data_IF_265390934475
#
_entry.id   IF_265390934475
#
_cell.length_a   1.000
_cell.length_b   1.000
_cell.length_c   1.000
_cell.angle_alpha   90.00
_cell.angle_beta   90.00
_cell.angle_gamma   90.00
#
_symmetry.space_group_name_H-M   'P 1'
#
loop_
_entity.id
_entity.type
_entity.pdbx_description
1 polymer ?
#
# COMPACT_ATOMS: atom_id res chain seq x y z
N UNK A 1 14.57 0.58 1.99
CA UNK A 1 13.84 0.35 3.04
C UNK A 1 14.19 -0.07 4.68
N UNK A 2 15.18 1.11 4.97
CA UNK A 2 15.36 1.22 6.69
C UNK A 2 14.76 1.97 7.27
N UNK A 3 13.26 2.43 6.62
CA UNK A 3 12.60 3.52 7.95
C UNK A 3 11.84 2.82 8.61
N UNK A 4 11.28 1.08 8.25
CA UNK A 4 10.50 0.52 8.71
C UNK A 4 10.92 -1.04 9.38
N UNK A 5 11.03 -1.25 10.99
CA UNK A 5 11.76 -2.24 11.38
C UNK A 5 11.07 -3.79 10.82
N UNK A 6 10.18 -3.44 10.33
CA UNK A 6 9.35 -5.17 10.29
C UNK A 6 9.67 -5.58 8.71
N UNK A 7 9.99 -4.79 7.59
CA UNK A 7 10.62 -5.18 6.34
C UNK A 7 12.27 -6.14 6.62
N UNK A 8 13.14 -5.74 7.39
CA UNK A 8 14.35 -6.57 7.53
C UNK A 8 14.16 -7.97 7.56
N UNK A 9 13.45 -8.46 8.00
CA UNK A 9 13.00 -10.19 8.13
C UNK A 9 12.31 -10.43 7.08
N UNK A 10 11.43 -9.58 6.40
CA UNK A 10 11.29 -10.08 4.93
C UNK A 10 12.09 -10.26 3.75
N UNK A 11 12.95 -8.85 3.82
CA UNK A 11 14.36 -8.85 3.21
C UNK A 11 15.22 -10.05 3.07
N UNK A 12 15.40 -10.12 4.73
CA UNK A 12 16.49 -11.28 4.76
C UNK A 12 16.12 -13.13 3.98
N UNK A 13 15.00 -12.87 4.11
CA UNK A 13 14.13 -14.74 3.53
C UNK A 13 13.97 -14.47 2.31
N UNK A 14 13.96 -13.48 1.47
CA UNK A 14 13.88 -13.09 -0.05
C UNK A 14 15.59 -13.32 -0.70
N UNK A 15 16.49 -12.38 0.48
CA UNK A 15 17.85 -12.58 0.03
C UNK A 15 18.30 -13.82 0.19
N UNK A 16 18.18 -14.85 1.41
CA UNK A 16 18.13 -16.41 1.70
C UNK A 16 17.45 -16.96 0.69
N UNK A 17 16.08 -17.03 -0.36
CA UNK A 17 15.45 -17.78 -1.01
C UNK A 17 16.22 -17.77 -2.38
N UNK A 18 16.93 -16.34 -3.25
CA UNK A 18 18.29 -15.83 -3.74
C UNK A 18 19.21 -17.03 -3.61
N UNK A 19 19.72 -17.50 -2.89
CA UNK A 19 20.82 -18.00 -2.58
C UNK A 19 20.51 -19.93 -3.12
N UNK A 20 19.14 -20.37 -2.81
CA UNK A 20 18.92 -21.54 -2.68
C UNK A 20 17.89 -22.22 -4.06
N UNK A 21 18.21 -20.73 -5.42
CA UNK A 21 17.62 -21.10 -6.39
C UNK A 21 17.29 -22.79 -6.97
N UNK A 22 18.22 -23.53 -6.68
CA UNK A 22 19.01 -24.59 -6.72
C UNK A 22 18.40 -25.72 -6.04
N UNK A 23 17.76 -25.24 -5.19
CA UNK A 23 16.88 -26.54 -4.12
C UNK A 23 15.10 -26.05 -3.79
N UNK A 24 14.74 -24.43 -4.23
CA UNK A 24 14.09 -24.13 -4.53
C UNK A 24 13.39 -22.96 -5.35
N UNK A 25 12.21 -23.17 -6.08
CA UNK A 25 11.95 -21.85 -6.66
C UNK A 25 11.09 -20.74 -5.63
N UNK A 26 11.19 -19.52 -6.12
CA UNK A 26 10.15 -18.36 -5.20
C UNK A 26 9.89 -17.73 -6.14
N UNK A 27 8.63 -17.05 -5.89
CA UNK A 27 8.16 -15.82 -6.25
C UNK A 27 7.72 -14.95 -5.32
N UNK A 28 8.01 -13.36 -5.17
CA UNK A 28 8.13 -12.59 -4.31
C UNK A 28 6.94 -11.65 -4.98
N UNK A 29 5.58 -11.61 -4.09
CA UNK A 29 4.37 -10.63 -4.19
C UNK A 29 4.76 -9.41 -3.71
N UNK A 30 5.14 -8.37 -4.42
CA UNK A 30 5.04 -6.63 -4.07
C UNK A 30 3.81 -6.05 -4.11
N UNK A 31 2.79 -5.82 -3.07
CA UNK A 31 1.24 -5.25 -3.58
C UNK A 31 1.54 -3.30 -3.11
N UNK A 32 2.39 -3.30 -2.41
CA UNK A 32 2.30 -1.95 -1.39
C UNK A 32 1.30 -2.19 -0.73
N UNK A 33 0.75 -1.24 0.40
CA UNK A 33 -0.30 -1.05 0.94
C UNK A 33 -1.75 -1.48 0.59
N UNK A 34 -2.58 -2.40 1.43
CA UNK A 34 -3.56 -3.37 0.87
C UNK A 34 -4.77 -1.79 1.22
N UNK A 35 -5.33 -1.55 -0.27
CA UNK A 35 -6.09 -0.23 -0.40
C UNK A 35 -7.34 -0.48 0.61
N UNK A 36 -8.30 -1.10 0.16
CA UNK A 36 -9.39 -1.40 0.77
C UNK A 36 -9.83 -1.76 2.73
N UNK A 37 -8.76 -2.27 2.76
CA UNK A 37 -8.53 -2.40 4.82
C UNK A 37 -7.69 -1.15 4.87
N UNK A 38 -6.66 -0.48 4.45
CA UNK A 38 -6.17 0.53 4.91
C UNK A 38 -7.20 1.81 5.06
N UNK A 39 -8.25 1.61 3.90
CA UNK A 39 -8.99 2.82 4.14
C UNK A 39 -9.93 2.81 5.03
N UNK A 40 -10.24 2.26 5.58
CA UNK A 40 -11.17 1.10 6.77
C UNK A 40 -10.69 1.81 8.18
N UNK A 41 -9.33 1.56 8.14
CA UNK A 41 -8.47 2.41 9.13
C UNK A 41 -8.07 3.61 9.00
N UNK A 42 -8.07 4.25 8.06
CA UNK A 42 -8.04 5.38 7.80
C UNK A 42 -6.59 5.91 7.60
N UNK A 43 -5.80 4.54 7.78
CA UNK A 43 -4.17 4.48 6.75
C UNK A 43 -3.89 5.43 5.97
N UNK A 44 -4.77 5.93 4.79
CA UNK A 44 -4.35 6.40 4.07
C UNK A 44 -4.64 7.94 4.21
N UNK A 45 -5.11 8.31 5.65
CA UNK A 45 -5.59 9.27 5.65
C UNK A 45 -6.92 9.87 6.01
N UNK A 46 -7.84 8.83 5.21
CA UNK A 46 -9.04 9.48 5.61
C UNK A 46 -9.97 8.52 6.68
N UNK A 47 -10.61 9.28 7.64
CA UNK A 47 -11.85 8.52 8.71
C UNK A 47 -12.80 8.90 7.77
N UNK A 48 -13.77 7.73 7.48
CA UNK A 48 -14.93 8.08 6.88
C UNK A 48 -16.00 8.01 7.90
N UNK A 49 -15.25 7.62 9.15
CA UNK A 49 -16.85 8.28 10.51
C UNK A 49 -16.83 9.48 10.64
N UNK A 50 -15.40 10.40 10.53
CA UNK A 50 -15.57 11.83 11.01
C UNK A 50 -15.41 12.61 9.64
N UNK A 51 -15.47 12.14 8.54
CA UNK A 51 -15.19 12.79 6.95
C UNK A 51 -14.24 13.07 7.21
N UNK A 52 -13.19 13.07 7.77
CA UNK A 52 -11.88 13.72 8.25
C UNK A 52 -10.67 13.10 7.01
N UNK A 53 -10.40 13.83 6.18
CA UNK A 53 -9.07 13.97 5.02
C UNK A 53 -7.92 14.56 5.60
N UNK A 54 -6.41 14.17 6.40
CA UNK A 54 -5.60 14.34 7.28
C UNK A 54 -4.49 13.85 5.81
N UNK A 55 -4.73 15.32 5.20
CA UNK A 55 -3.44 15.49 3.99
C UNK A 55 -2.07 15.15 4.46
N UNK A 56 -0.85 14.59 3.76
CA UNK A 56 0.74 14.22 4.53
C UNK A 56 1.01 14.94 3.27
N UNK A 57 1.93 15.77 3.72
CA UNK A 57 2.89 16.52 2.98
C UNK A 57 2.69 17.94 1.88
N UNK A 58 0.95 17.70 1.85
CA UNK A 58 0.44 18.21 0.58
C UNK A 58 -0.44 17.23 -0.38
N UNK A 59 -0.31 16.26 0.09
CA UNK A 59 -1.04 15.22 -0.47
C UNK A 59 -0.94 14.62 -2.12
N UNK A 60 0.28 14.66 -2.58
CA UNK A 60 0.74 14.82 -3.69
C UNK A 60 1.33 13.59 -4.28
N UNK A 61 2.26 13.04 -2.79
CA UNK A 61 3.16 11.53 -2.81
C UNK A 61 1.96 10.56 -3.32
N UNK A 62 2.59 10.06 -4.45
CA UNK A 62 2.13 9.14 -5.49
C UNK A 62 2.57 7.86 -4.68
N UNK A 63 1.48 7.20 -4.45
CA UNK A 63 2.07 5.65 -3.73
C UNK A 63 1.24 4.64 -4.49
N UNK A 64 1.93 3.20 -5.10
CA UNK A 64 0.79 1.70 -5.16
C UNK A 64 -0.09 1.15 -4.07
N UNK A 65 -0.89 0.53 -4.60
CA UNK A 65 -1.96 0.29 -3.41
C UNK A 65 -2.62 -1.10 -4.25
N UNK A 66 -3.21 -2.08 -3.19
CA UNK A 66 -3.68 -3.40 -3.98
C UNK A 66 -5.01 -3.72 -3.12
N UNK A 67 -6.04 -4.02 -3.51
CA UNK A 67 -7.62 -4.72 -2.64
C UNK A 67 -6.98 -6.01 -2.39
N UNK A 68 -7.29 -6.51 -1.15
CA UNK A 68 -7.22 -7.76 -0.37
C UNK A 68 -7.58 -8.93 -1.53
N UNK A 69 -8.70 -8.40 -2.45
CA UNK A 69 -9.00 -9.09 -3.36
C UNK A 69 -8.21 -9.25 -4.68
N UNK A 70 -7.57 -8.28 -4.73
CA UNK A 70 -6.35 -8.54 -6.47
C UNK A 70 -5.23 -9.30 -5.57
N UNK A 71 -5.04 -9.12 -4.67
CA UNK A 71 -3.63 -9.49 -3.82
C UNK A 71 -3.81 -11.10 -3.31
N UNK A 72 -5.27 -11.96 -3.38
CA UNK A 72 -5.95 -12.98 -3.32
C UNK A 72 -5.46 -12.89 -4.93
N UNK A 73 -6.10 -12.99 -6.12
CA UNK A 73 -5.81 -12.80 -6.76
C UNK A 73 -4.45 -12.87 -7.76
N UNK A 74 -3.80 -12.00 -7.41
CA UNK A 74 -2.05 -12.27 -7.90
C UNK A 74 -1.22 -13.65 -6.96
N UNK A 75 -1.95 -14.16 -5.81
CA UNK A 75 -1.37 -15.64 -5.48
C UNK A 75 -1.65 -16.72 -6.60
N UNK A 76 -3.05 -16.71 -6.99
CA UNK A 76 -3.13 -17.27 -7.20
C UNK A 76 -2.50 -17.09 -9.37
N UNK A 77 -2.68 -16.20 -9.69
CA UNK A 77 -2.02 -16.13 -11.00
C UNK A 77 -0.65 -16.33 -11.01
N UNK A 78 0.11 -16.25 -9.88
CA UNK A 78 1.38 -16.48 -9.94
C UNK A 78 1.82 -17.89 -9.93
N UNK A 79 0.60 -18.65 -9.15
CA UNK A 79 0.92 -20.33 -9.28
C UNK A 79 0.82 -21.19 -10.70
N UNK A 80 -0.61 -20.41 -11.25
CA UNK A 80 -0.47 -20.73 -12.42
C UNK A 80 0.47 -20.46 -14.12
N UNK A 81 1.13 -19.19 -13.66
CA UNK A 81 1.94 -18.46 -14.13
C UNK A 81 3.45 -18.93 -13.60
N UNK A 82 3.72 -19.94 -13.29
CA UNK A 82 5.16 -20.89 -12.32
C UNK A 82 6.00 -20.53 -12.64
N UNK A 83 5.57 -20.63 -14.09
CA UNK A 83 7.08 -21.25 -15.32
C UNK A 83 7.62 -19.32 -15.55
N UNK A 84 6.51 -18.35 -15.69
CA UNK A 84 6.83 -17.17 -15.78
C UNK A 84 7.47 -16.56 -14.53
N UNK A 85 6.83 -16.76 -13.57
CA UNK A 85 7.27 -16.12 -12.29
C UNK A 85 8.58 -17.24 -11.52
N UNK A 86 8.99 -17.99 -12.22
CA UNK A 86 10.20 -18.67 -11.05
C UNK A 86 11.14 -17.48 -10.89
N UNK A 87 11.80 -17.54 -9.48
CA UNK A 87 12.88 -16.47 -9.10
C UNK A 87 12.58 -14.78 -9.18
N UNK A 88 11.20 -14.58 -9.45
CA UNK A 88 10.92 -13.09 -9.45
C UNK A 88 10.63 -12.51 -8.61
N UNK A 89 10.50 -11.23 -8.66
CA UNK A 89 9.82 -10.30 -8.38
C UNK A 89 8.56 -9.64 -8.90
N UNK A 90 7.36 -9.73 -8.53
CA UNK A 90 6.48 -9.84 -9.10
C UNK A 90 5.94 -8.51 -8.48
N UNK A 91 5.42 -7.64 -9.40
CA UNK A 91 5.05 -5.97 -8.42
C UNK A 91 3.69 -6.55 -9.32
N UNK A 92 2.56 -5.84 -8.81
CA UNK A 92 0.61 -6.34 -8.77
C UNK A 92 0.36 -4.76 -7.97
N UNK A 93 -0.73 -4.27 -8.42
CA UNK A 93 -1.88 -2.88 -8.04
C UNK A 93 -3.03 -3.45 -8.21
N UNK A 94 -3.61 -2.68 -7.70
CA UNK A 94 -5.04 -2.03 -7.77
C UNK A 94 -5.11 -0.65 -8.08
N UNK A 95 -4.38 0.13 -7.57
CA UNK A 95 -4.20 0.99 -7.66
C UNK A 95 -3.12 2.11 -8.03
N UNK A 96 -2.78 3.24 -8.65
CA UNK A 96 -1.19 3.75 -8.34
C UNK A 96 -2.19 5.46 -8.20
N UNK A 97 -1.85 5.92 -7.37
CA UNK A 97 -3.23 7.21 -6.88
C UNK A 97 -2.16 8.06 -6.02
N UNK A 98 -3.17 9.13 -5.50
CA UNK A 98 -2.42 10.27 -4.47
C UNK A 98 -3.67 10.26 -3.65
N UNK A 99 -3.49 11.09 -2.45
CA UNK A 99 -4.35 11.59 -1.70
C UNK A 99 -5.46 12.43 -2.21
N UNK A 100 -4.61 13.66 -3.09
CA UNK A 100 -5.70 13.99 -3.83
C UNK A 100 -6.59 13.92 -4.81
N UNK A 101 -6.42 12.95 -5.40
CA UNK A 101 -7.14 12.00 -6.18
C UNK A 101 -8.07 11.13 -5.59
N UNK A 102 -7.74 11.12 -4.41
CA UNK A 102 -9.02 9.69 -3.92
C UNK A 102 -10.02 10.72 -3.28
N UNK A 103 -9.59 12.08 -2.66
CA UNK A 103 -10.25 13.08 -1.36
C UNK A 103 -11.48 13.20 -2.90
N UNK A 104 -11.38 13.72 -3.90
CA UNK A 104 -12.71 14.18 -5.03
C UNK A 104 -13.65 12.67 -5.20
N UNK A 105 -12.96 11.60 -5.55
CA UNK A 105 -13.71 10.54 -5.33
C UNK A 105 -14.63 10.00 -3.96
N UNK A 106 -13.98 10.03 -2.42
CA UNK A 106 -14.82 9.84 -1.80
C UNK A 106 -15.67 10.76 -1.31
N UNK A 107 -15.37 12.07 -1.47
CA UNK A 107 -16.45 13.28 -1.70
C UNK A 107 -17.75 13.16 -2.81
N UNK A 108 -17.36 12.69 -4.14
CA UNK A 108 -18.46 12.21 -4.81
C UNK A 108 -19.32 11.05 -4.54
N UNK A 109 -18.70 9.87 -4.03
CA UNK A 109 -19.33 8.86 -3.43
C UNK A 109 -20.22 8.97 -2.02
N UNK A 110 -19.58 9.90 -1.46
CA UNK A 110 -20.47 10.44 0.08
C UNK A 110 -21.00 11.36 0.12
N UNK A 111 -21.61 12.11 -1.28
CA UNK A 111 -22.39 13.35 -1.66
C UNK A 111 -22.43 14.70 -0.27
N UNK A 112 -20.60 14.43 0.07
CA UNK A 112 -20.53 15.14 1.32
C UNK A 112 -18.86 15.83 1.36
N UNK A 113 -19.27 17.35 1.89
CA UNK A 113 -17.14 17.70 1.89
C UNK A 113 -16.61 17.06 2.89
N UNK A 114 -15.59 17.20 3.16
CA UNK A 114 -14.75 16.37 4.32
C UNK A 114 -13.93 17.39 4.73
N UNK A 115 -13.55 17.51 5.84
CA UNK A 115 -12.71 18.40 6.48
C UNK A 115 -11.17 18.16 6.28
N UNK A 116 -10.27 18.97 5.82
CA UNK A 116 -9.04 18.55 5.72
C UNK A 116 -8.42 19.63 6.72
N UNK A 117 -7.31 18.25 6.94
CA UNK A 117 -6.26 18.17 8.08
C UNK A 117 -5.46 18.43 7.32
N UNK A 118 -4.03 19.29 7.63
CA UNK A 118 -2.67 19.08 7.01
C UNK A 118 -1.91 18.50 7.98
N UNK A 119 -0.94 17.82 7.57
CA UNK A 119 0.17 16.65 8.42
C UNK A 119 1.47 16.42 8.21
N UNK A 120 2.67 16.92 8.73
CA UNK A 120 4.01 16.31 8.15
C UNK A 120 4.49 15.14 8.32
N UNK A 121 4.86 14.76 7.05
CA UNK A 121 4.90 12.97 7.76
C UNK A 121 6.67 12.78 8.03
N UNK A 122 7.48 14.15 8.67
CA UNK A 122 8.34 14.24 9.44
C UNK A 122 7.98 13.58 11.21
N UNK A 123 7.00 14.90 11.05
CA UNK A 123 6.11 14.93 12.28
C UNK A 123 5.84 13.49 12.74
N UNK A 124 4.57 12.69 11.75
CA UNK A 124 4.47 11.37 11.72
C UNK A 124 5.45 10.51 11.99
N UNK A 125 6.24 10.67 11.62
CA UNK A 125 7.90 9.80 11.21
C UNK A 125 8.42 9.61 12.76
N UNK A 126 8.41 10.84 13.39
CA UNK A 126 9.15 11.53 14.90
C UNK A 126 8.11 10.65 15.77
N UNK A 127 6.63 10.86 16.20
CA UNK A 127 6.35 9.85 16.46
C UNK A 127 6.15 8.16 16.65
N UNK A 128 6.08 8.12 15.50
CA UNK A 128 5.99 6.70 15.29
C UNK A 128 7.54 5.89 15.91
N UNK A 129 8.50 6.15 15.88
CA UNK A 129 10.12 6.18 16.13
C UNK A 129 9.70 6.24 17.93
N UNK A 130 9.31 7.41 18.24
CA UNK A 130 9.17 7.41 19.57
C UNK A 130 8.21 6.04 20.13
N UNK A 131 7.12 6.25 19.60
CA UNK A 131 6.02 5.06 20.33
C UNK A 131 6.63 3.86 19.86
N UNK A 132 7.09 3.26 18.74
CA UNK A 132 7.58 2.07 18.51
C UNK A 132 8.77 1.99 19.59
N UNK A 133 9.76 2.76 19.81
CA UNK A 133 10.86 2.24 21.07
C UNK A 133 10.41 1.98 22.32
N UNK A 134 9.42 2.67 22.73
CA UNK A 134 8.04 2.42 24.13
C UNK A 134 7.64 1.44 23.60
N UNK A 135 7.83 0.80 22.93
CA UNK A 135 7.17 -0.68 23.05
C UNK A 135 5.81 -0.56 22.10
N UNK A 136 5.07 0.49 22.05
CA UNK A 136 4.12 0.25 21.22
C UNK A 136 3.84 0.19 20.18
N UNK A 137 4.53 -0.83 19.29
CA UNK A 137 4.86 -1.59 18.05
C UNK A 137 4.09 -1.32 17.27
N UNK A 138 2.74 -1.80 17.50
CA UNK A 138 1.61 -1.50 16.14
C UNK A 138 1.27 0.27 16.07
N UNK A 139 1.01 1.19 17.01
CA UNK A 139 0.84 2.45 16.75
C UNK A 139 2.32 3.11 16.39
N UNK A 140 3.42 2.58 16.93
CA UNK A 140 4.50 3.01 16.24
C UNK A 140 5.11 2.75 14.51
N UNK A 141 5.02 1.53 14.65
CA UNK A 141 4.65 0.59 13.26
C UNK A 141 3.82 1.44 12.17
N UNK A 142 2.84 1.90 12.67
CA UNK A 142 1.54 2.25 11.44
C UNK A 142 1.73 3.59 11.31
N UNK A 143 2.18 4.40 12.61
CA UNK A 143 3.28 5.41 11.96
C UNK A 143 3.36 6.11 11.18
N UNK A 144 5.12 5.10 11.28
CA UNK A 144 6.09 4.58 10.44
C UNK A 144 5.68 4.42 8.91
N UNK A 145 4.97 3.43 8.47
CA UNK A 145 4.15 3.01 7.35
C UNK A 145 3.62 3.77 6.91
N UNK A 146 2.56 4.75 7.45
CA UNK A 146 2.04 5.94 7.02
C UNK A 146 2.96 7.24 6.55
N UNK A 147 3.83 7.35 7.74
CA UNK A 147 5.34 8.15 6.63
C UNK A 147 5.97 7.97 5.44
N UNK A 148 6.12 6.56 5.57
CA UNK A 148 6.86 5.94 4.51
C UNK A 148 6.07 6.28 3.11
N UNK A 149 4.82 5.86 3.34
CA UNK A 149 3.76 5.57 2.31
C UNK A 149 3.85 7.52 1.78
N UNK A 150 2.94 8.00 2.79
CA UNK A 150 2.20 9.50 2.27
C UNK A 150 3.19 10.50 2.07
N UNK A 151 4.70 10.13 2.75
CA UNK A 151 5.43 11.17 2.76
C UNK A 151 6.98 11.43 1.25
N UNK A 152 7.06 12.33 1.39
CA UNK A 152 8.11 12.36 0.11
C UNK A 152 9.92 11.88 0.08
N UNK A 153 10.11 11.24 1.61
CA UNK A 153 11.49 10.83 1.77
C UNK A 153 11.79 9.42 0.98
N UNK A 154 10.33 8.69 0.47
CA UNK A 154 10.85 7.13 -0.17
C UNK A 154 9.99 7.27 -0.92
N UNK A 155 10.00 7.23 -2.37
CA UNK A 155 8.83 6.69 -3.41
C UNK A 155 8.14 5.10 -3.34
N UNK A 156 6.81 5.32 -2.83
CA UNK A 156 6.21 3.75 -2.85
C UNK A 156 5.52 3.20 -4.27
N UNK A 157 5.58 3.98 -5.17
CA UNK A 157 5.13 4.34 -6.33
C UNK A 157 6.22 3.65 -7.34
N UNK A 158 5.44 2.41 -7.43
CA UNK A 158 6.15 1.02 -8.58
C UNK A 158 6.18 1.59 -10.20
N UNK A 159 5.69 2.62 -10.47
CA UNK A 159 5.82 2.30 -12.16
C UNK A 159 7.08 2.29 -12.85
N UNK A 160 8.19 2.85 -11.67
CA UNK A 160 9.28 2.91 -12.48
C UNK A 160 10.14 1.54 -11.73
N UNK A 161 9.71 0.18 -11.48
CA UNK A 161 10.30 -0.96 -10.46
C UNK A 161 10.70 -1.19 -12.13
N UNK A 162 12.25 -2.48 -11.91
CA UNK A 162 12.26 -2.96 -12.93
C UNK A 162 11.68 -3.78 -12.78
N UNK A 163 11.26 -4.41 -14.67
CA UNK A 163 10.41 -5.65 -14.81
C UNK A 163 9.31 -4.72 -14.76
N UNK A 164 8.63 -3.54 -14.18
CA UNK A 164 7.25 -3.36 -14.27
C UNK A 164 6.58 -3.63 -13.69
N UNK A 165 5.21 -3.74 -13.58
CA UNK A 165 3.77 -3.87 -12.86
C UNK A 165 3.50 -5.47 -13.61
N UNK A 166 3.12 -6.28 -13.19
CA UNK A 166 2.82 -7.72 -13.78
C UNK A 166 1.63 -7.87 -14.11
N UNK A 167 0.45 -6.94 -13.91
CA UNK A 167 -1.12 -7.32 -13.66
C UNK A 167 -1.79 -7.80 -15.43
N UNK A 168 -0.77 -7.47 -16.34
CA UNK A 168 -1.40 -7.67 -17.41
C UNK A 168 -0.79 -8.87 -17.96
N UNK A 169 0.48 -9.14 -17.67
CA UNK A 169 1.31 -10.49 -17.76
C UNK A 169 0.80 -11.58 -16.97
N UNK A 170 0.48 -11.66 -15.96
CA UNK A 170 -0.41 -12.62 -15.25
C UNK A 170 -1.72 -12.71 -14.59
N UNK A 171 -2.16 -11.95 -15.86
CA UNK A 171 -3.83 -11.97 -16.45
C UNK A 171 -5.35 -11.57 -15.26
N UNK A 172 -4.32 -10.35 -14.92
CA UNK A 172 -5.30 -9.84 -13.63
C UNK A 172 -5.89 -8.68 -13.76
N UNK A 173 -7.26 -8.70 -13.36
CA UNK A 173 -8.16 -7.67 -14.23
C UNK A 173 -7.57 -6.28 -13.65
N UNK A 174 -8.39 -5.50 -14.45
CA UNK A 174 -7.99 -4.12 -13.84
C UNK A 174 -9.54 -3.87 -13.19
N UNK A 175 -8.91 -2.99 -12.07
CA UNK A 175 -10.26 -2.64 -10.74
C UNK A 175 -10.50 -1.12 -11.23
N UNK A 176 -11.69 -0.78 -10.49
CA UNK A 176 -11.96 0.23 -10.74
C UNK A 176 -12.19 1.20 -9.46
N UNK A 177 -11.63 2.56 -9.24
CA UNK A 177 -10.93 3.52 -7.98
C UNK A 177 -12.76 3.77 -7.51
N UNK A 178 -13.85 3.85 -8.36
CA UNK A 178 -14.54 4.53 -7.80
C UNK A 178 -15.91 3.39 -7.22
N UNK A 179 -16.19 2.44 -7.82
CA UNK A 179 -16.84 1.06 -7.39
C UNK A 179 -16.35 0.78 -6.03
N UNK A 180 -14.97 0.44 -5.97
CA UNK A 180 -14.25 0.37 -5.21
C UNK A 180 -14.42 0.95 -3.64
N UNK A 181 -14.09 2.27 -3.35
CA UNK A 181 -14.50 3.58 -2.80
C UNK A 181 -16.05 3.48 -2.82
N UNK A 182 -16.52 2.97 -3.31
CA UNK A 182 -18.20 2.92 -2.68
C UNK A 182 -18.86 1.53 -2.16
N UNK A 183 -17.99 0.80 -2.64
CA UNK A 183 -17.84 -0.45 -1.61
C UNK A 183 -17.52 -0.66 -0.14
N UNK A 184 -16.43 0.43 -0.12
CA UNK A 184 -15.69 0.50 1.42
C UNK A 184 -16.63 1.36 2.05
N UNK A 185 -17.13 2.52 1.66
CA UNK A 185 -18.08 3.24 2.00
C UNK A 185 -19.06 2.80 2.58
N UNK A 186 -19.76 1.84 1.58
CA UNK A 186 -20.99 1.26 2.09
C UNK A 186 -21.02 0.01 2.58
N UNK A 187 -19.56 -0.17 3.17
CA UNK A 187 -19.38 -1.30 3.82
C UNK A 187 -18.83 -1.13 5.79
N UNK A 188 -18.72 0.30 5.67
CA UNK A 188 -18.53 1.01 6.82
C UNK A 188 -19.67 1.80 7.92
N UNK A 189 -20.94 1.72 7.45
CA UNK A 189 -22.00 2.26 7.37
C UNK A 189 -23.08 1.11 8.20
#
# INVERSE_FOLDING_TARGET
>A
IQAVPFFEGKKKCLDYLKTEENVISWTAIITGPSFDWGMCLGFQGFNLSTKTATIVDGGNVRFTTTNIRQIARSIIAVLEHADDTVNEVVFVESFITTQHELLPVLEKVTREKWKIVEESSEEIRAFGARAFAEGNLMVGGGALLKALILGKDVSTDHTEVEGGIWNTRVGLPKENLEEEVRAIVGSAT
#
